data_IF_907659137510
#
_entry.id   IF_907659137510
#
_cell.length_a   1.000
_cell.length_b   1.000
_cell.length_c   1.000
_cell.angle_alpha   90.00
_cell.angle_beta   90.00
_cell.angle_gamma   90.00
#
_symmetry.space_group_name_H-M   'P 1'
#
loop_
_entity.id
_entity.type
_entity.pdbx_description
1 polymer ?
#
# COMPACT_ATOMS: atom_id res chain seq x y z
N UNK A 1 57.06 21.10 25.69
CA UNK A 1 55.88 22.00 25.24
C UNK A 1 54.59 20.59 24.79
N UNK A 2 54.28 19.81 25.22
CA UNK A 2 53.33 18.96 24.66
C UNK A 2 51.89 19.81 24.25
N UNK A 3 51.23 19.50 23.59
CA UNK A 3 49.89 19.90 23.30
C UNK A 3 48.66 18.81 23.66
N UNK A 4 47.76 18.50 24.44
CA UNK A 4 46.97 17.77 24.64
C UNK A 4 45.74 18.57 24.04
N UNK A 5 45.31 17.96 23.37
CA UNK A 5 44.08 17.33 22.45
C UNK A 5 43.37 17.06 22.80
N UNK A 6 42.08 17.44 23.60
CA UNK A 6 40.98 16.62 24.20
C UNK A 6 40.26 16.43 22.81
N UNK A 7 39.65 15.58 22.94
CA UNK A 7 38.84 14.80 21.97
C UNK A 7 37.17 14.70 22.61
N UNK A 8 36.75 16.15 22.23
CA UNK A 8 35.30 16.15 22.77
C UNK A 8 34.38 14.93 22.04
N UNK A 9 34.03 14.33 22.67
CA UNK A 9 32.56 13.53 22.03
C UNK A 9 31.71 14.01 22.10
N UNK A 10 31.28 14.54 21.38
CA UNK A 10 30.08 14.80 20.74
C UNK A 10 28.84 13.32 20.83
N UNK A 11 28.08 13.88 22.14
CA UNK A 11 26.76 13.39 22.13
C UNK A 11 25.77 13.07 21.44
N UNK A 12 26.04 11.77 20.46
CA UNK A 12 24.90 11.50 19.83
C UNK A 12 23.37 11.80 20.51
N UNK A 13 22.53 12.72 20.40
CA UNK A 13 21.29 12.66 20.96
C UNK A 13 20.55 11.94 20.32
N UNK A 14 20.02 10.80 21.04
CA UNK A 14 19.24 9.79 20.26
C UNK A 14 17.90 10.51 20.45
N UNK A 15 17.42 11.27 19.95
CA UNK A 15 15.46 11.49 19.85
C UNK A 15 14.69 10.40 20.29
N UNK A 16 14.11 10.19 21.19
CA UNK A 16 13.23 9.00 21.49
C UNK A 16 12.34 9.05 20.23
N UNK A 17 12.13 8.18 19.71
CA UNK A 17 11.11 8.42 18.32
C UNK A 17 10.27 8.07 19.37
N UNK A 18 9.28 8.96 19.63
CA UNK A 18 7.78 9.02 20.12
C UNK A 18 6.99 8.11 19.04
N UNK A 19 6.40 7.36 19.55
CA UNK A 19 5.64 6.41 18.47
C UNK A 19 4.50 7.78 18.10
N UNK A 20 4.59 7.67 16.76
CA UNK A 20 3.46 8.64 16.06
C UNK A 20 2.03 7.88 16.42
N UNK A 21 0.92 8.45 16.31
CA UNK A 21 -0.22 7.68 16.00
C UNK A 21 -0.95 8.49 14.78
N UNK A 22 -0.68 7.36 14.10
CA UNK A 22 -1.68 7.82 12.65
C UNK A 22 -3.07 7.35 12.66
N UNK A 23 -3.95 8.30 12.45
CA UNK A 23 -5.38 8.36 12.54
C UNK A 23 -6.07 8.86 10.87
N UNK A 24 -7.19 8.47 10.83
CA UNK A 24 -8.20 9.55 9.26
C UNK A 24 -7.80 10.27 9.19
N UNK A 25 -7.63 11.02 8.41
CA UNK A 25 -7.48 12.43 8.29
C UNK A 25 -9.36 13.35 8.39
N UNK A 26 -9.51 14.35 9.17
CA UNK A 26 -10.00 15.11 8.35
C UNK A 26 -11.13 15.57 7.43
N UNK A 27 -12.43 15.49 7.38
CA UNK A 27 -12.72 15.34 5.98
C UNK A 27 -12.39 16.60 4.63
N UNK A 28 -11.85 17.30 5.13
CA UNK A 28 -11.21 19.09 4.36
C UNK A 28 -10.17 18.81 4.68
N UNK A 29 -9.29 17.37 4.91
CA UNK A 29 -7.98 17.43 4.73
C UNK A 29 -7.05 16.09 3.95
N UNK A 30 -8.10 15.56 3.12
CA UNK A 30 -7.96 14.60 2.27
C UNK A 30 -6.64 14.07 1.56
N UNK A 31 -5.92 14.92 1.35
CA UNK A 31 -4.65 15.15 0.32
C UNK A 31 -3.89 16.03 0.77
N UNK A 32 -2.44 14.70 1.12
CA UNK A 32 -1.27 15.46 1.27
C UNK A 32 -0.68 16.37 0.78
N UNK A 33 0.00 17.23 1.36
CA UNK A 33 0.98 18.43 0.88
C UNK A 33 2.04 18.28 -0.16
N UNK A 34 2.52 16.46 0.06
CA UNK A 34 3.61 16.48 -0.70
C UNK A 34 2.96 15.49 -2.05
N UNK A 35 2.06 15.04 -1.57
CA UNK A 35 1.25 14.36 -2.98
C UNK A 35 0.99 15.73 -3.75
N UNK A 36 0.63 16.90 -3.90
CA UNK A 36 0.07 18.09 -4.36
C UNK A 36 1.54 18.57 -4.92
N UNK A 37 2.84 18.24 -4.37
CA UNK A 37 3.97 19.11 -4.85
C UNK A 37 4.06 17.98 -5.58
N UNK A 38 4.48 17.06 -5.65
CA UNK A 38 4.71 15.55 -6.72
C UNK A 38 3.86 15.42 -7.89
N UNK A 39 2.39 15.60 -7.94
CA UNK A 39 1.64 16.00 -8.79
C UNK A 39 1.83 17.36 -9.77
N UNK A 40 2.37 18.60 -8.97
CA UNK A 40 3.09 19.47 -9.99
C UNK A 40 4.51 19.71 -10.44
N UNK A 41 5.23 18.92 -9.59
CA UNK A 41 6.51 18.74 -10.54
C UNK A 41 6.19 17.30 -11.78
N UNK A 42 5.85 16.31 -11.61
CA UNK A 42 5.82 15.20 -12.21
C UNK A 42 4.30 15.14 -13.26
N UNK A 43 3.16 15.60 -12.92
CA UNK A 43 2.30 15.99 -13.67
C UNK A 43 0.80 14.88 -12.90
N UNK A 44 -0.61 14.68 -13.39
CA UNK A 44 -1.99 14.16 -12.17
C UNK A 44 -1.66 12.78 -12.92
N UNK A 45 -1.07 12.16 -13.60
CA UNK A 45 -1.13 10.91 -13.72
C UNK A 45 -0.27 9.88 -13.12
N UNK A 46 1.09 10.29 -12.43
CA UNK A 46 2.50 10.20 -11.95
C UNK A 46 1.77 9.38 -10.38
N UNK A 47 1.69 8.08 -10.32
CA UNK A 47 1.65 7.01 -9.44
C UNK A 47 1.25 7.63 -7.90
N UNK A 48 0.10 8.23 -7.71
CA UNK A 48 -0.26 8.28 -5.89
C UNK A 48 -1.36 7.83 -6.17
N UNK A 49 -1.71 6.47 -4.80
CA UNK A 49 -2.58 5.95 -4.82
C UNK A 49 -2.91 6.27 -3.64
N UNK A 50 -4.60 6.49 -3.20
CA UNK A 50 -5.34 6.96 -2.35
C UNK A 50 -6.09 5.46 -1.59
N UNK A 51 -5.49 5.34 -0.66
CA UNK A 51 -5.94 4.12 0.38
C UNK A 51 -7.12 4.73 1.11
N UNK A 52 -8.53 4.02 0.53
CA UNK A 52 -9.48 4.03 0.99
C UNK A 52 -10.44 2.90 1.48
N UNK A 53 -10.41 3.26 2.88
CA UNK A 53 -11.90 1.85 3.28
C UNK A 53 -12.72 1.73 2.70
N UNK A 54 -13.74 0.55 3.36
CA UNK A 54 -15.29 0.21 2.52
C UNK A 54 -16.29 1.55 2.62
N UNK A 55 -16.06 2.62 3.39
CA UNK A 55 -16.89 3.78 3.40
C UNK A 55 -16.56 4.82 2.63
N UNK A 56 -15.69 4.34 1.87
CA UNK A 56 -14.82 5.88 0.89
C UNK A 56 -14.33 6.54 2.03
N UNK A 57 -13.73 6.67 3.05
CA UNK A 57 -12.87 7.20 3.82
C UNK A 57 -11.38 7.38 3.77
N UNK A 58 -10.65 8.31 3.12
CA UNK A 58 -9.17 8.01 3.39
C UNK A 58 -8.94 7.68 4.20
N UNK A 59 -7.80 6.79 4.63
CA UNK A 59 -6.97 6.35 5.18
C UNK A 59 -5.79 6.85 5.31
N UNK A 60 -4.71 6.12 3.85
CA UNK A 60 -3.65 6.83 3.58
C UNK A 60 -3.22 6.84 2.13
N UNK A 61 -1.92 7.41 1.93
CA UNK A 61 -1.74 7.45 0.75
C UNK A 61 -0.23 6.72 -0.16
N UNK A 62 0.20 6.70 -0.87
CA UNK A 62 1.58 5.99 -1.25
C UNK A 62 1.64 6.73 -2.57
N UNK A 63 2.78 7.14 -2.52
CA UNK A 63 3.69 8.12 -3.14
C UNK A 63 4.66 6.97 -4.02
N UNK A 64 4.61 6.46 -5.38
CA UNK A 64 5.29 6.19 -6.23
C UNK A 64 6.45 6.44 -6.65
N UNK A 65 7.74 6.55 -6.54
CA UNK A 65 8.94 7.36 -7.29
C UNK A 65 9.56 6.56 -8.32
N UNK A 66 9.67 6.55 -9.84
CA UNK A 66 10.19 6.12 -10.46
C UNK A 66 11.67 6.19 -10.39
N UNK A 67 11.94 4.73 -10.73
CA UNK A 67 14.32 5.49 -11.12
C UNK A 67 14.49 6.49 -11.39
N UNK A 68 14.97 7.33 -10.81
CA UNK A 68 15.95 8.46 -10.97
C UNK A 68 14.73 9.69 -10.13
N UNK A 69 13.87 9.78 -9.74
CA UNK A 69 12.89 10.42 -9.62
C UNK A 69 12.86 11.29 -8.03
N UNK A 70 13.71 10.37 -7.25
CA UNK A 70 13.73 10.62 -5.71
C UNK A 70 15.16 10.39 -5.15
N UNK A 71 15.58 11.53 -5.22
CA UNK A 71 17.22 11.70 -4.71
C UNK A 71 18.10 10.60 -5.38
N UNK A 72 17.91 11.07 -7.05
CA UNK A 72 18.76 10.06 -8.07
C UNK A 72 18.73 8.42 -8.05
N UNK A 73 17.98 7.66 -7.05
CA UNK A 73 17.80 6.57 -6.53
C UNK A 73 17.74 5.51 -7.96
N UNK A 74 18.30 4.28 -8.11
CA UNK A 74 18.55 3.39 -9.01
C UNK A 74 16.72 2.16 -9.46
N UNK A 75 16.63 2.76 -8.26
CA UNK A 75 15.30 1.85 -8.06
C UNK A 75 14.36 2.60 -8.04
N UNK A 76 13.00 2.13 -8.04
CA UNK A 76 11.72 2.35 -7.90
C UNK A 76 11.56 2.32 -5.97
N UNK A 77 11.13 4.01 -5.75
CA UNK A 77 10.22 3.97 -4.22
C UNK A 77 9.36 4.08 -3.97
N UNK A 78 8.86 3.60 -2.85
CA UNK A 78 7.18 4.26 -2.52
C UNK A 78 7.38 4.52 -1.31
N UNK A 79 6.78 5.65 -0.91
CA UNK A 79 6.63 6.49 0.01
C UNK A 79 5.45 6.30 0.38
N UNK A 80 5.00 5.64 1.72
CA UNK A 80 3.64 5.93 2.06
C UNK A 80 3.34 7.11 3.03
N UNK A 81 2.35 7.78 3.29
CA UNK A 81 1.93 9.03 3.79
C UNK A 81 0.64 8.64 4.68
N UNK A 82 0.81 8.81 6.00
CA UNK A 82 -0.23 8.97 6.90
C UNK A 82 -0.57 9.89 8.10
N UNK A 83 -1.37 10.33 8.08
CA UNK A 83 -1.92 11.55 8.83
C UNK A 83 -1.44 11.09 10.67
N UNK A 84 -0.52 12.51 10.67
CA UNK A 84 -0.26 12.00 12.30
C UNK A 84 -1.16 12.71 13.22
N UNK A 85 -1.80 12.46 14.61
CA UNK A 85 -2.88 12.63 15.18
C UNK A 85 -1.74 13.92 16.12
N UNK A 86 -0.82 13.81 16.43
CA UNK A 86 0.11 14.80 17.21
C UNK A 86 0.47 16.16 16.46
N UNK A 87 0.83 15.91 15.26
CA UNK A 87 1.20 17.16 14.49
C UNK A 87 -0.35 17.64 13.65
N UNK A 88 -0.94 16.73 13.43
CA UNK A 88 -2.21 17.57 12.57
C UNK A 88 -2.23 17.62 11.16
N UNK A 89 -0.80 16.75 10.65
CA UNK A 89 -0.70 16.81 9.51
C UNK A 89 -0.10 15.57 8.72
N UNK A 90 0.15 15.40 7.12
CA UNK A 90 0.29 14.30 6.58
C UNK A 90 1.99 14.50 6.82
N UNK A 91 2.06 12.71 6.81
CA UNK A 91 3.78 12.79 7.54
C UNK A 91 3.89 11.23 6.71
N UNK A 92 5.42 11.25 6.41
CA UNK A 92 6.01 10.23 6.12
C UNK A 92 5.95 9.03 6.95
N UNK A 93 5.00 8.09 6.66
CA UNK A 93 4.85 6.54 7.73
C UNK A 93 3.79 5.57 6.95
N UNK A 94 4.20 4.79 7.91
CA UNK A 94 3.56 3.82 7.14
C UNK A 94 1.92 3.27 8.11
N UNK A 95 0.73 3.62 7.11
CA UNK A 95 -0.39 2.90 8.10
C UNK A 95 -0.64 2.41 9.01
N UNK A 96 -0.85 1.54 10.48
CA UNK A 96 -0.74 1.46 11.60
C UNK A 96 -1.69 -0.40 10.57
N UNK A 97 -1.64 -1.55 11.36
CA UNK A 97 -2.28 -2.61 10.83
C UNK A 97 -3.87 -2.43 10.25
N UNK A 98 -4.31 -3.47 9.56
CA UNK A 98 -6.03 -3.30 9.52
C UNK A 98 -5.41 -2.21 8.55
N UNK A 99 -4.66 -2.48 7.46
CA UNK A 99 -4.70 -1.58 6.33
C UNK A 99 -5.98 -2.07 5.32
N UNK A 100 -6.31 -1.03 4.85
CA UNK A 100 -7.54 -1.16 3.71
C UNK A 100 -7.01 -1.88 2.65
N UNK A 101 -7.78 -2.46 1.38
CA UNK A 101 -7.37 -2.17 0.27
C UNK A 101 -7.30 -1.24 -0.83
N UNK A 102 -6.29 -1.40 -1.70
CA UNK A 102 -6.55 -0.40 -2.62
C UNK A 102 -7.29 -0.68 -3.26
N UNK A 103 -8.86 0.23 -3.99
CA UNK A 103 -9.63 -0.04 -4.10
C UNK A 103 -10.82 -0.16 -3.86
N UNK A 104 -10.77 -0.76 -1.90
CA UNK A 104 -11.82 -1.44 -1.41
C UNK A 104 -12.75 -0.57 -1.26
N UNK A 105 -12.94 0.94 -1.30
CA UNK A 105 -14.49 1.40 -1.73
C UNK A 105 -15.06 1.18 -2.82
N UNK A 106 -14.65 0.48 -3.67
CA UNK A 106 -15.35 -0.11 -4.67
C UNK A 106 -16.06 -1.15 -4.26
N UNK A 107 -15.68 -1.94 -3.44
CA UNK A 107 -16.34 -3.07 -2.72
C UNK A 107 -17.51 -2.61 -2.20
N UNK A 108 -17.68 -1.85 -2.16
CA UNK A 108 -19.30 -1.29 -1.20
C UNK A 108 -20.68 -2.17 -1.43
N UNK A 109 -20.83 -2.42 -2.82
CA UNK A 109 -21.81 -2.22 -3.48
C UNK A 109 -21.51 -4.15 -4.44
N UNK A 110 -20.13 -4.63 -4.05
CA UNK A 110 -20.17 -6.13 -4.49
C UNK A 110 -21.10 -7.00 -3.67
N UNK A 111 -21.92 -7.32 -4.47
CA UNK A 111 -22.60 -8.82 -3.69
C UNK A 111 -22.24 -9.62 -3.50
N UNK A 112 -22.40 -10.84 -2.94
CA UNK A 112 -22.15 -12.35 -2.04
C UNK A 112 -21.99 -12.66 -3.55
N UNK A 113 -20.44 -13.57 -3.86
CA UNK A 113 -20.96 -14.34 -4.79
C UNK A 113 -20.07 -13.22 -5.86
N UNK A 114 -20.02 -12.36 -6.07
CA UNK A 114 -19.07 -11.26 -6.82
C UNK A 114 -17.67 -11.95 -6.85
N UNK A 115 -16.96 -11.78 -8.67
CA UNK A 115 -15.40 -11.77 -8.46
C UNK A 115 -14.93 -10.61 -8.00
N UNK A 116 -13.66 -11.21 -7.02
CA UNK A 116 -12.77 -9.82 -7.01
C UNK A 116 -11.52 -10.56 -7.53
N UNK A 117 -10.65 -9.55 -8.02
CA UNK A 117 -9.17 -9.85 -8.53
C UNK A 117 -8.47 -9.62 -7.62
N UNK A 118 -7.34 -9.93 -7.15
CA UNK A 118 -6.24 -9.87 -5.72
C UNK A 118 -4.64 -9.97 -7.21
N UNK A 119 -4.34 -8.61 -7.46
CA UNK A 119 -3.15 -8.58 -7.85
C UNK A 119 -2.28 -8.12 -7.01
N UNK A 120 -0.46 -7.90 -7.65
CA UNK A 120 0.22 -7.60 -6.59
C UNK A 120 0.90 -5.92 -7.23
N UNK A 121 0.54 -5.11 -6.30
CA UNK A 121 0.32 -3.74 -6.63
C UNK A 121 -0.79 -3.07 -7.49
N UNK A 122 -0.31 -1.50 -6.98
CA UNK A 122 -1.90 -0.60 -7.45
C UNK A 122 -1.47 -0.45 -8.86
N UNK A 123 -0.25 -0.72 -9.85
CA UNK A 123 0.12 -0.48 -11.30
C UNK A 123 -0.57 -1.37 -11.97
N UNK A 124 -0.55 -2.77 -11.45
CA UNK A 124 -1.15 -3.65 -12.00
C UNK A 124 -2.90 -3.64 -11.76
N UNK A 125 -3.26 -3.53 -10.57
CA UNK A 125 -4.82 -2.85 -10.30
C UNK A 125 -5.44 -1.92 -11.42
N UNK A 126 -4.01 -0.80 -11.44
CA UNK A 126 -4.47 0.41 -12.84
C UNK A 126 -4.43 0.00 -14.18
N UNK A 127 -3.74 -1.21 -14.39
CA UNK A 127 -3.50 -1.99 -16.05
C UNK A 127 -4.79 -2.44 -16.01
N UNK A 128 -5.38 -3.25 -15.29
CA UNK A 128 -6.41 -4.56 -15.64
C UNK A 128 -7.33 -3.58 -15.72
N UNK A 129 -7.76 -2.51 -14.69
CA UNK A 129 -8.80 -1.33 -14.64
C UNK A 129 -9.02 -1.19 -15.85
N UNK A 130 -8.20 -0.90 -16.75
CA UNK A 130 -8.55 -0.37 -18.27
C UNK A 130 -8.57 -1.13 -18.91
N UNK A 131 -8.47 -2.44 -19.03
CA UNK A 131 -9.19 -3.68 -19.90
C UNK A 131 -10.07 -4.13 -19.75
N UNK A 132 -10.97 -3.49 -18.33
CA UNK A 132 -12.63 -3.47 -18.45
C UNK A 132 -13.24 -4.72 -18.75
N UNK A 133 -12.28 -5.73 -18.12
CA UNK A 133 -12.99 -7.12 -18.05
C UNK A 133 -13.10 -7.70 -16.43
N UNK A 134 -12.49 -6.94 -15.70
CA UNK A 134 -13.22 -7.22 -14.11
C UNK A 134 -13.63 -6.18 -13.03
N UNK A 135 -14.71 -6.28 -12.36
CA UNK A 135 -15.56 -5.11 -12.17
C UNK A 135 -14.25 -4.99 -10.76
N UNK A 136 -13.81 -5.77 -10.58
CA UNK A 136 -13.54 -5.56 -8.48
C UNK A 136 -12.07 -6.33 -8.94
N UNK A 137 -11.07 -4.97 -9.00
CA UNK A 137 -9.78 -5.45 -8.69
C UNK A 137 -8.98 -4.89 -7.28
N UNK A 138 -8.65 -5.37 -7.00
CA UNK A 138 -7.91 -4.56 -5.30
C UNK A 138 -5.73 -5.26 -5.22
N UNK A 139 -5.17 -4.81 -4.36
CA UNK A 139 -3.84 -5.37 -3.73
C UNK A 139 -3.92 -4.73 -2.27
N UNK A 140 -2.65 -5.07 -1.94
CA UNK A 140 -2.59 -4.62 -0.24
C UNK A 140 -1.35 -3.22 -0.83
N UNK A 141 -1.09 -3.13 0.34
CA UNK A 141 0.54 -1.97 0.28
C UNK A 141 1.25 -2.32 1.19
N UNK A 142 2.88 -2.03 0.87
CA UNK A 142 3.97 -2.75 1.40
C UNK A 142 4.29 -4.07 0.91
N UNK A 143 3.96 -4.76 -0.38
CA UNK A 143 4.86 -5.25 -0.56
C UNK A 143 4.76 -6.75 -0.22
N UNK A 144 5.33 -7.75 -0.38
CA UNK A 144 5.16 -9.48 0.05
C UNK A 144 5.29 -9.21 1.35
N UNK A 145 6.32 -8.53 2.50
CA UNK A 145 6.37 -8.72 3.89
C UNK A 145 5.13 -8.39 4.11
N UNK A 146 4.35 -7.59 3.86
CA UNK A 146 3.30 -6.61 4.51
C UNK A 146 2.31 -7.17 4.46
N UNK A 147 2.14 -8.19 3.70
CA UNK A 147 0.42 -8.74 3.32
C UNK A 147 -0.70 -9.07 5.16
N UNK A 148 0.31 -9.53 5.84
CA UNK A 148 -0.27 -9.69 6.99
C UNK A 148 -0.67 -8.38 8.06
N UNK A 149 -0.55 -6.83 7.17
CA UNK A 149 -0.87 -6.08 8.31
C UNK A 149 -1.87 -5.45 7.41
N UNK A 150 -2.65 -6.26 6.70
CA UNK A 150 -3.97 -6.00 5.52
C UNK A 150 -5.45 -6.54 5.98
N UNK A 151 -5.88 -5.50 6.10
CA UNK A 151 -7.60 -6.04 6.51
C UNK A 151 -8.44 -6.70 5.11
N UNK A 152 -8.46 -8.29 5.22
CA UNK A 152 -9.26 -8.47 4.14
C UNK A 152 -10.65 -8.75 4.12
N UNK A 153 -11.25 -8.50 5.59
CA UNK A 153 -12.49 -8.45 5.77
C UNK A 153 -13.80 -7.68 4.61
N UNK A 154 -13.06 -7.17 4.05
CA UNK A 154 -14.62 -6.68 2.38
C UNK A 154 -14.21 -7.39 1.81
N UNK A 155 -13.47 -8.83 1.72
CA UNK A 155 -13.52 -9.82 0.70
C UNK A 155 -14.54 -11.06 1.18
N UNK A 156 -15.46 -10.90 2.56
CA UNK A 156 -15.68 -11.81 2.71
C UNK A 156 -16.55 -12.13 1.70
N UNK A 157 -17.29 -13.81 1.66
CA UNK A 157 -18.24 -14.10 1.10
C UNK A 157 -18.00 -13.71 -0.71
N UNK A 158 -17.01 -13.31 -0.97
CA UNK A 158 -16.50 -12.99 -2.28
C UNK A 158 -15.87 -14.47 -3.22
N UNK A 159 -15.80 -14.49 -4.50
CA UNK A 159 -15.29 -15.18 -5.42
C UNK A 159 -13.92 -14.68 -5.43
N UNK A 160 -12.67 -15.12 -5.11
CA UNK A 160 -11.24 -14.90 -5.21
C UNK A 160 -10.69 -15.18 -6.41
N UNK A 161 -9.84 -14.72 -7.51
CA UNK A 161 -9.25 -14.78 -8.28
C UNK A 161 -7.63 -14.06 -7.92
N UNK A 162 -6.81 -15.19 -7.68
CA UNK A 162 -5.32 -14.47 -7.28
C UNK A 162 -4.71 -14.71 -8.77
N UNK A 163 -3.87 -13.18 -8.72
CA UNK A 163 -3.20 -13.19 -9.76
C UNK A 163 -1.44 -12.80 -9.38
N UNK A 164 -0.73 -14.02 -9.45
CA UNK A 164 0.41 -13.28 -8.94
C UNK A 164 1.43 -12.77 -9.86
N UNK A 165 2.40 -12.00 -9.73
CA UNK A 165 3.21 -11.77 -10.69
C UNK A 165 4.35 -13.03 -10.80
N UNK A 166 4.86 -13.09 -12.34
CA UNK A 166 5.09 -13.96 -12.75
C UNK A 166 6.65 -14.59 -12.33
N UNK A 167 7.00 -14.25 -10.88
CA UNK A 167 7.85 -14.71 -10.37
C UNK A 167 7.56 -15.43 -9.05
N UNK A 168 8.84 -15.90 -8.38
CA UNK A 168 9.37 -16.90 -7.22
C UNK A 168 8.19 -15.81 -6.08
N UNK A 169 8.43 -14.66 -5.85
CA UNK A 169 8.14 -14.04 -4.94
C UNK A 169 6.76 -13.82 -4.66
N UNK A 170 6.12 -13.32 -6.10
CA UNK A 170 5.06 -13.04 -6.43
C UNK A 170 3.58 -14.47 -5.87
N UNK A 171 4.17 -15.48 -6.59
CA UNK A 171 3.48 -16.84 -5.81
C UNK A 171 3.45 -16.46 -4.47
N UNK A 172 4.76 -16.21 -3.96
CA UNK A 172 4.93 -16.83 -2.08
C UNK A 172 3.77 -16.07 -1.73
N UNK A 173 4.22 -14.29 -2.16
CA UNK A 173 3.19 -13.36 -1.71
C UNK A 173 1.38 -13.88 -1.41
N UNK A 174 1.52 -14.38 -2.90
CA UNK A 174 -0.03 -14.48 -3.18
C UNK A 174 -0.83 -15.99 -2.79
N UNK A 175 -0.33 -17.37 -2.60
CA UNK A 175 0.18 -17.70 -1.36
C UNK A 175 -0.43 -17.60 0.31
N UNK A 176 0.10 -16.25 0.78
CA UNK A 176 -0.03 -15.95 2.08
C UNK A 176 -1.16 -15.25 2.14
N UNK A 177 -1.33 -14.40 0.82
CA UNK A 177 -2.71 -13.90 0.62
C UNK A 177 -3.87 -15.06 0.52
N UNK A 178 -3.75 -15.89 0.04
CA UNK A 178 -5.11 -17.23 -0.16
C UNK A 178 -4.73 -17.82 1.30
N UNK A 179 -3.56 -17.89 2.16
CA UNK A 179 -3.66 -18.83 3.68
C UNK A 179 -4.33 -17.47 4.54
N UNK A 180 -4.42 -16.60 4.68
CA UNK A 180 -5.23 -15.45 5.35
C UNK A 180 -6.33 -15.26 5.18
N UNK A 181 -7.07 -15.23 3.82
CA UNK A 181 -8.45 -15.43 3.45
C UNK A 181 -9.18 -16.95 3.81
N UNK A 182 -8.49 -17.96 4.00
CA UNK A 182 -9.08 -19.27 4.69
C UNK A 182 -8.73 -19.45 6.02
N UNK A 183 -7.45 -18.91 6.17
CA UNK A 183 -7.53 -18.87 7.82
C UNK A 183 -8.61 -18.25 8.54
N UNK A 184 -8.98 -17.04 8.27
CA UNK A 184 -9.72 -16.12 8.63
C UNK A 184 -10.81 -16.16 7.90
N UNK A 185 -11.91 -17.08 7.84
CA UNK A 185 -12.87 -17.71 7.02
C UNK A 185 -13.66 -16.17 6.32
N UNK A 186 -12.68 -15.63 5.50
CA UNK A 186 -13.24 -14.51 4.61
C UNK A 186 -13.77 -15.41 3.32
N UNK A 187 -13.19 -16.45 2.98
CA UNK A 187 -13.56 -17.02 1.85
C UNK A 187 -12.93 -18.74 1.38
N UNK A 188 -13.80 -19.02 0.87
CA UNK A 188 -13.00 -20.80 0.61
C UNK A 188 -13.05 -20.79 -1.11
N UNK A 189 -13.45 -19.58 -1.58
CA UNK A 189 -13.99 -20.07 -3.26
C UNK A 189 -12.86 -19.08 -4.19
N UNK A 190 -11.68 -19.77 -4.08
CA UNK A 190 -10.50 -19.09 -4.42
C UNK A 190 -9.75 -19.87 -5.71
N UNK A 191 -9.93 -18.72 -7.05
CA UNK A 191 -9.10 -19.65 -7.82
C UNK A 191 -7.94 -18.66 -8.27
N UNK A 192 -6.71 -19.66 -9.00
CA UNK A 192 -5.64 -19.15 -9.46
C UNK A 192 -5.41 -18.81 -10.70
N UNK A 193 -5.13 -17.76 -11.70
CA UNK A 193 -4.67 -17.31 -12.27
C UNK A 193 -2.81 -18.18 -12.24
N UNK A 194 -2.82 -18.92 -13.32
CA UNK A 194 -1.63 -18.95 -13.52
C UNK A 194 -0.68 -18.52 -14.68
N UNK A 195 0.58 -18.07 -14.55
CA UNK A 195 1.28 -17.49 -15.44
C UNK A 195 1.62 -18.68 -16.79
N UNK A 196 1.50 -18.25 -18.13
CA UNK A 196 1.76 -19.08 -19.05
C UNK A 196 3.25 -19.65 -18.80
N UNK A 197 3.30 -20.69 -18.57
CA UNK A 197 4.60 -21.12 -18.36
C UNK A 197 4.98 -21.37 -20.17
N UNK A 198 6.27 -20.48 -20.57
CA UNK A 198 6.99 -20.09 -21.62
C UNK A 198 7.33 -21.85 -22.08
N UNK A 199 6.42 -21.89 -23.23
CA UNK A 199 6.76 -23.60 -24.15
C UNK A 199 8.25 -23.57 -24.62
#
# INVERSE_FOLDING_TARGET
MSYNYSLVKKSKNKSSKKNKLFIKPPAKNTYPTSVEKHMKRYGLSHNHYQYRNIKGETCFWVIRYEPGELNGNSKKVLVPMSFCKETNVWEKGSWPKDRPLFQENFLKNAADGDEVVIVEGEKAVQALTKLKKFKHIVTWSGGSNAVHQTDFTALRNKKIILWPDNDEEGFKSMQHVGKILIDNEITEDITWIKPLQEL
#
